data_IF_353168828751
#
_entry.id   IF_353168828751
#
_cell.length_a   1.000
_cell.length_b   1.000
_cell.length_c   1.000
_cell.angle_alpha   90.00
_cell.angle_beta   90.00
_cell.angle_gamma   90.00
#
_symmetry.space_group_name_H-M   'P 1'
#
loop_
_entity.id
_entity.type
_entity.pdbx_description
1 polymer ?
#
# COMPACT_ATOMS: atom_id res chain seq x y z
N UNK A 1 -6.93 18.63 17.10
CA UNK A 1 -6.46 19.15 16.47
C UNK A 1 -4.82 19.58 16.45
N UNK A 2 -4.05 20.20 17.48
CA UNK A 2 -3.15 20.64 18.19
C UNK A 2 -1.97 19.42 18.34
N UNK A 3 -2.58 18.27 18.24
CA UNK A 3 -1.69 17.17 18.32
C UNK A 3 -1.32 16.12 17.39
N UNK A 4 -2.67 16.44 16.22
CA UNK A 4 -2.61 15.82 14.72
C UNK A 4 -1.79 16.91 13.88
N UNK A 5 -1.16 17.78 14.31
CA UNK A 5 -0.42 19.24 13.35
C UNK A 5 0.71 18.65 13.65
N UNK A 6 0.64 18.42 15.28
CA UNK A 6 2.37 18.14 15.37
C UNK A 6 2.72 16.88 14.86
N UNK A 7 1.91 15.62 14.92
CA UNK A 7 2.14 14.52 14.69
C UNK A 7 2.72 14.71 12.67
N UNK A 8 1.68 15.50 12.31
CA UNK A 8 1.90 15.77 10.49
C UNK A 8 3.65 16.64 10.69
N UNK A 9 3.70 17.55 11.20
CA UNK A 9 4.81 18.06 11.41
C UNK A 9 6.17 16.69 11.76
N UNK A 10 5.68 15.99 12.35
CA UNK A 10 6.98 15.09 13.04
C UNK A 10 6.94 14.25 11.46
N UNK A 11 5.98 13.58 11.20
CA UNK A 11 6.39 13.07 10.05
C UNK A 11 6.81 13.72 8.98
N UNK A 12 6.61 14.60 8.20
CA UNK A 12 7.10 15.31 7.32
C UNK A 12 8.82 15.56 7.87
N UNK A 13 8.93 16.00 8.75
CA UNK A 13 10.71 16.10 9.36
C UNK A 13 11.59 14.64 9.28
N UNK A 14 10.53 13.33 9.85
CA UNK A 14 10.63 12.23 9.52
C UNK A 14 11.29 11.56 8.19
N UNK A 15 10.28 11.52 7.28
CA UNK A 15 10.60 11.72 5.54
C UNK A 15 11.38 12.56 4.60
N UNK A 16 12.15 13.66 5.73
CA UNK A 16 13.41 14.64 5.20
C UNK A 16 14.46 13.56 5.57
N UNK A 17 14.71 13.50 6.45
CA UNK A 17 15.77 12.82 7.56
C UNK A 17 16.18 11.38 6.29
N UNK A 18 14.61 10.84 6.17
CA UNK A 18 15.35 9.61 5.22
C UNK A 18 15.55 9.57 3.86
N UNK A 19 15.07 10.78 3.55
CA UNK A 19 15.50 10.79 2.03
C UNK A 19 16.54 11.93 1.80
N UNK A 20 16.89 12.43 3.02
CA UNK A 20 18.52 12.87 3.37
C UNK A 20 19.37 11.86 3.20
N UNK A 21 19.18 10.72 3.92
CA UNK A 21 19.50 9.51 4.04
C UNK A 21 19.89 8.44 2.89
N UNK A 22 19.15 9.08 1.91
CA UNK A 22 18.97 8.22 0.62
C UNK A 22 18.00 7.47 0.06
N UNK A 23 16.90 7.69 1.22
CA UNK A 23 15.35 7.32 0.55
C UNK A 23 15.05 7.29 -0.95
N UNK A 24 14.84 6.03 -1.33
CA UNK A 24 14.46 6.67 -3.24
C UNK A 24 12.82 6.81 -3.22
N UNK A 25 12.09 6.58 -2.81
CA UNK A 25 10.63 6.51 -2.31
C UNK A 25 10.19 6.33 -0.39
N UNK A 26 9.23 6.80 -0.57
CA UNK A 26 8.53 6.68 1.05
C UNK A 26 7.27 6.35 1.22
N UNK A 27 7.09 5.62 2.06
CA UNK A 27 5.65 4.94 1.99
C UNK A 27 5.33 5.14 3.61
N UNK A 28 3.95 5.65 3.51
CA UNK A 28 3.01 6.44 4.51
C UNK A 28 2.37 5.36 5.07
N UNK A 29 2.11 4.17 5.93
CA UNK A 29 1.21 3.19 6.86
C UNK A 29 0.38 4.49 7.45
N UNK A 30 -0.82 3.90 7.59
CA UNK A 30 -2.16 4.55 8.25
C UNK A 30 -2.73 3.14 8.48
N UNK A 31 -2.12 2.34 9.09
CA UNK A 31 -2.73 0.77 9.16
C UNK A 31 -3.89 0.80 10.20
N UNK A 32 -4.32 1.83 10.55
CA UNK A 32 -5.69 2.15 11.90
C UNK A 32 -6.82 3.01 10.76
N UNK A 33 -6.70 3.41 9.69
CA UNK A 33 -7.18 3.73 8.54
C UNK A 33 -9.26 3.61 8.77
N UNK A 34 -8.82 2.59 8.58
CA UNK A 34 -10.30 1.91 8.77
C UNK A 34 -11.30 1.50 9.94
N UNK A 35 -10.70 1.95 11.02
CA UNK A 35 -11.48 2.09 12.32
C UNK A 35 -12.14 3.13 12.35
N UNK A 36 -11.74 4.41 11.49
CA UNK A 36 -12.98 5.12 11.09
C UNK A 36 -14.04 5.06 10.48
N UNK A 37 -15.10 5.61 11.07
CA UNK A 37 -15.88 5.88 10.56
C UNK A 37 -15.82 7.09 9.24
N UNK A 38 -16.70 6.39 8.43
CA UNK A 38 -16.51 7.10 6.81
C UNK A 38 -16.79 8.72 6.91
N UNK A 39 -17.37 9.35 7.73
CA UNK A 39 -17.61 10.60 7.81
C UNK A 39 -16.41 11.34 8.14
N UNK A 40 -15.53 10.47 9.17
CA UNK A 40 -14.63 11.05 9.34
C UNK A 40 -13.04 10.60 9.03
N UNK A 41 -13.01 9.97 7.69
CA UNK A 41 -11.80 9.72 6.66
C UNK A 41 -11.23 10.94 6.16
N UNK A 42 -11.63 11.75 5.89
CA UNK A 42 -11.43 12.99 4.97
C UNK A 42 -10.98 13.98 6.34
N UNK A 43 -11.31 14.16 7.16
CA UNK A 43 -10.55 14.85 8.23
C UNK A 43 -9.19 14.57 8.40
N UNK A 44 -9.41 12.62 9.53
CA UNK A 44 -8.26 12.70 10.15
C UNK A 44 -7.88 11.40 9.14
N UNK A 45 -7.95 11.09 7.97
CA UNK A 45 -7.05 9.94 6.97
C UNK A 45 -6.56 11.12 5.63
N UNK A 46 -7.89 10.93 5.15
CA UNK A 46 -7.37 12.25 4.05
C UNK A 46 -6.35 13.69 4.09
N UNK A 47 -7.22 14.32 4.56
CA UNK A 47 -6.19 15.86 4.74
C UNK A 47 -4.75 16.25 5.30
N UNK A 48 -4.51 15.13 6.41
CA UNK A 48 -2.85 14.84 6.88
C UNK A 48 -1.96 14.20 6.29
N UNK A 49 -2.74 12.92 5.47
CA UNK A 49 -1.87 12.38 4.69
C UNK A 49 -1.77 13.45 3.76
N UNK A 50 -2.77 14.09 2.85
CA UNK A 50 -2.50 15.05 1.82
C UNK A 50 -0.99 15.72 2.14
N UNK A 51 -1.15 16.39 3.19
CA UNK A 51 -0.38 17.35 3.66
C UNK A 51 1.33 16.65 3.46
N UNK A 52 1.20 15.19 3.79
CA UNK A 52 2.91 14.54 4.21
C UNK A 52 2.99 14.43 2.64
N UNK A 53 2.10 14.03 1.70
CA UNK A 53 2.42 13.72 0.12
C UNK A 53 3.02 15.00 0.10
N UNK A 54 2.30 15.88 -0.07
CA UNK A 54 2.39 17.50 -0.67
C UNK A 54 3.49 17.71 -0.06
N UNK A 55 4.33 17.37 0.73
CA UNK A 55 5.53 17.98 1.41
C UNK A 55 6.70 16.92 0.84
N UNK A 56 6.35 15.61 0.91
CA UNK A 56 7.67 14.81 0.24
C UNK A 56 7.46 14.82 -1.40
N UNK A 57 6.53 15.31 -2.41
CA UNK A 57 6.73 15.76 -3.51
C UNK A 57 7.47 16.80 -3.85
N UNK A 58 7.22 18.06 -2.67
CA UNK A 58 8.55 19.32 -3.18
C UNK A 58 9.87 18.30 -3.15
N UNK A 59 10.51 17.42 -2.16
CA UNK A 59 11.25 16.97 -2.55
C UNK A 59 11.94 16.13 -4.09
N UNK A 60 10.82 15.76 -4.52
CA UNK A 60 10.78 15.11 -5.65
C UNK A 60 11.36 13.28 -5.34
N UNK A 61 10.18 13.03 -4.68
CA UNK A 61 10.71 11.47 -4.24
C UNK A 61 8.97 11.26 -4.30
N UNK A 62 9.17 9.65 -4.77
CA UNK A 62 7.61 9.54 -5.18
C UNK A 62 6.89 8.55 -3.76
N UNK A 63 5.82 8.52 -3.20
CA UNK A 63 5.01 8.33 -2.33
C UNK A 63 4.28 7.10 -2.51
N UNK A 64 4.62 6.06 -1.56
CA UNK A 64 3.12 5.20 -1.61
C UNK A 64 2.70 4.88 -0.39
N UNK A 65 1.02 5.11 -0.34
CA UNK A 65 -0.02 5.72 0.82
C UNK A 65 -0.35 4.14 1.34
N UNK A 66 -1.04 3.52 2.22
CA UNK A 66 -1.60 2.33 2.37
C UNK A 66 -2.24 2.94 3.87
N UNK A 67 -3.74 3.56 3.40
CA UNK A 67 -4.57 3.45 4.70
C UNK A 67 -5.46 2.07 4.39
N UNK A 68 -4.94 1.50 5.33
CA UNK A 68 -5.57 -0.17 5.52
C UNK A 68 -7.05 -0.13 5.76
N UNK A 69 -7.80 -0.87 5.02
CA UNK A 69 -9.63 -0.70 5.41
C UNK A 69 -10.37 0.14 5.64
N UNK A 70 -10.05 1.00 4.55
CA UNK A 70 -10.97 2.03 4.05
C UNK A 70 -12.25 1.14 2.73
N UNK A 71 -11.74 0.44 2.48
CA UNK A 71 -12.42 -0.52 1.72
C UNK A 71 -12.26 0.24 0.37
N UNK A 72 -13.96 0.52 -0.27
CA UNK A 72 -14.37 1.23 -1.13
C UNK A 72 -14.11 3.19 -1.57
N UNK A 73 -13.59 3.33 -0.49
CA UNK A 73 -13.03 4.54 -0.14
C UNK A 73 -11.86 4.83 -0.33
N UNK A 74 -11.08 3.86 -0.97
CA UNK A 74 -9.50 3.50 -1.57
C UNK A 74 -9.52 4.89 -2.67
N UNK A 75 -10.74 4.49 -3.44
CA UNK A 75 -11.36 5.89 -4.79
C UNK A 75 -11.33 7.35 -4.09
N UNK A 76 -12.07 7.46 -3.16
CA UNK A 76 -11.45 8.82 -2.65
C UNK A 76 -10.96 9.28 -2.07
N UNK A 77 -9.64 8.31 -1.45
CA UNK A 77 -8.56 8.59 -1.00
C UNK A 77 -7.83 8.97 -1.91
N UNK A 78 -7.49 7.98 -3.12
CA UNK A 78 -6.97 8.62 -4.30
C UNK A 78 -7.23 10.01 -4.74
N UNK A 79 -8.55 10.19 -4.90
CA UNK A 79 -8.76 11.44 -5.81
C UNK A 79 -8.52 12.63 -4.53
N UNK A 80 -8.47 12.54 -3.59
CA UNK A 80 -8.00 13.65 -2.70
C UNK A 80 -6.42 13.54 -2.56
N UNK A 81 -6.14 12.62 -2.06
CA UNK A 81 -4.47 12.02 -1.99
C UNK A 81 -3.77 12.34 -2.74
N UNK A 82 -3.97 11.74 -3.55
CA UNK A 82 -3.09 11.76 -5.40
C UNK A 82 -1.65 11.15 -4.85
N UNK A 83 -1.82 9.75 -4.55
CA UNK A 83 -0.07 9.71 -3.94
C UNK A 83 0.11 8.85 -5.42
N UNK A 84 1.55 8.61 -5.77
CA UNK A 84 2.45 8.23 -7.03
C UNK A 84 1.78 6.53 -7.13
N UNK A 85 1.70 5.76 -5.48
CA UNK A 85 1.24 4.34 -5.49
C UNK A 85 0.34 4.02 -4.18
N UNK A 86 -0.32 3.49 -4.53
CA UNK A 86 -1.58 3.10 -3.82
C UNK A 86 -1.58 1.52 -3.14
N UNK A 87 -0.70 1.29 -1.88
CA UNK A 87 -0.90 0.03 -1.15
C UNK A 87 -2.35 -0.65 -0.71
N UNK A 88 -2.91 -1.40 -1.19
CA UNK A 88 -4.14 -1.92 -0.89
C UNK A 88 -4.10 -3.41 -0.05
N UNK A 89 -5.32 -3.26 0.99
CA UNK A 89 -4.76 -4.61 1.61
C UNK A 89 -5.59 -5.84 1.42
N UNK A 90 -5.76 -7.13 1.57
CA UNK A 90 -6.36 -7.84 1.18
C UNK A 90 -7.58 -8.06 1.76
N UNK A 91 -8.39 -7.53 1.76
CA UNK A 91 -10.13 -7.41 1.83
C UNK A 91 -10.80 -6.98 1.09
N UNK A 92 -9.93 -5.74 0.24
CA UNK A 92 -10.71 -5.34 -0.78
C UNK A 92 -10.33 -6.30 -2.27
N UNK A 93 -11.39 -6.33 -2.92
CA UNK A 93 -11.26 -7.43 -4.65
C UNK A 93 -10.51 -6.44 -5.55
N UNK A 94 -9.14 -6.82 -6.05
CA UNK A 94 -8.11 -6.95 -6.58
C UNK A 94 -8.70 -6.13 -8.20
N UNK A 95 -10.35 -6.75 -8.46
CA UNK A 95 -10.23 -6.34 -9.85
C UNK A 95 -11.06 -5.01 -9.94
N UNK A 96 -11.69 -4.90 -8.32
CA UNK A 96 -12.79 -3.91 -8.20
C UNK A 96 -11.77 -2.33 -8.43
N UNK A 97 -10.65 -2.65 -7.65
CA UNK A 97 -9.48 -1.54 -7.67
C UNK A 97 -9.02 -0.89 -9.02
N UNK A 98 -8.53 -2.08 -9.44
CA UNK A 98 -8.29 -2.48 -11.41
C UNK A 98 -8.85 -1.45 -12.13
N UNK A 99 -10.29 -2.06 -12.32
CA UNK A 99 -11.59 -1.20 -12.65
C UNK A 99 -11.43 0.15 -12.32
N UNK A 100 -11.41 0.55 -10.79
CA UNK A 100 -12.02 2.18 -10.76
C UNK A 100 -10.41 2.98 -10.62
N UNK A 101 -9.18 2.52 -10.14
CA UNK A 101 -8.23 3.39 -9.53
C UNK A 101 -7.28 3.25 -10.94
N UNK A 102 -7.30 4.28 -11.60
CA UNK A 102 -6.38 4.68 -13.00
C UNK A 102 -5.16 5.46 -12.92
N UNK A 103 -4.47 5.62 -13.43
CA UNK A 103 -2.92 6.55 -13.43
C UNK A 103 -2.46 6.34 -11.96
N UNK A 104 -2.63 5.72 -11.11
CA UNK A 104 -1.98 5.03 -9.90
C UNK A 104 -1.30 4.11 -9.57
N UNK A 105 0.02 3.69 -9.67
CA UNK A 105 0.46 2.60 -9.57
C UNK A 105 -0.44 1.90 -8.17
N UNK A 106 -0.53 0.62 -8.61
CA UNK A 106 -0.82 -0.04 -7.29
C UNK A 106 -0.19 -1.13 -6.64
N UNK A 107 0.04 -1.01 -5.36
CA UNK A 107 0.73 -2.40 -4.38
C UNK A 107 -0.10 -3.24 -3.55
N UNK A 108 0.67 -4.36 -3.47
CA UNK A 108 0.44 -5.43 -2.07
C UNK A 108 -1.05 -5.88 -2.65
N UNK A 109 -1.76 -6.52 -1.80
CA UNK A 109 -3.37 -7.00 -2.06
C UNK A 109 -3.18 -8.26 -1.34
N UNK A 110 -2.53 -9.47 -1.88
CA UNK A 110 -2.42 -10.42 -1.55
C UNK A 110 -2.41 -11.00 0.21
N UNK A 111 -3.07 -12.11 0.77
CA UNK A 111 -3.57 -11.89 2.15
C UNK A 111 -2.53 -13.11 2.70
N UNK A 112 -1.49 -12.22 3.76
CA UNK A 112 -0.70 -12.98 4.27
C UNK A 112 -0.76 -14.07 5.05
N UNK A 113 -1.72 -14.66 4.54
CA UNK A 113 -2.42 -16.43 5.51
C UNK A 113 -2.37 -17.23 3.86
N UNK A 114 -2.31 -16.82 3.22
CA UNK A 114 -1.53 -17.36 2.03
C UNK A 114 -0.40 -18.72 2.37
N UNK A 115 -0.02 -17.57 2.72
CA UNK A 115 1.52 -17.98 3.00
C UNK A 115 1.34 -19.43 4.05
N UNK A 116 0.48 -19.46 4.85
CA UNK A 116 0.63 -20.55 5.86
C UNK A 116 0.16 -21.57 5.07
N UNK A 117 -0.02 -21.93 4.12
CA UNK A 117 -0.65 -22.70 2.95
C UNK A 117 0.14 -23.63 2.26
N UNK A 118 -0.23 -24.74 1.81
CA UNK A 118 0.38 -25.04 0.79
C UNK A 118 1.31 -24.56 -0.53
N UNK A 119 2.16 -25.10 -1.21
CA UNK A 119 3.13 -24.15 -2.06
C UNK A 119 2.09 -24.09 -3.50
N UNK A 120 1.18 -24.81 -3.80
CA UNK A 120 0.39 -24.95 -4.44
C UNK A 120 -0.51 -23.73 -4.83
N UNK A 121 -0.95 -23.61 -3.41
CA UNK A 121 -1.95 -22.49 -3.27
C UNK A 121 -1.42 -20.96 -2.94
N UNK A 122 -0.42 -21.04 -2.59
CA UNK A 122 0.82 -19.60 -2.80
C UNK A 122 1.20 -19.20 -3.81
N UNK A 123 1.45 -20.36 -5.01
CA UNK A 123 1.66 -20.41 -6.51
C UNK A 123 0.60 -19.70 -7.03
N UNK A 124 -0.35 -20.14 -6.83
CA UNK A 124 -2.02 -19.81 -7.44
C UNK A 124 -2.43 -18.21 -7.58
N UNK A 125 -2.40 -18.14 -5.83
CA UNK A 125 -2.09 -16.75 -5.50
C UNK A 125 -1.74 -15.44 -5.98
N UNK A 126 -0.07 -15.43 -6.28
CA UNK A 126 0.56 -15.21 -7.20
C UNK A 126 0.64 -14.81 -8.09
N UNK A 127 0.05 -16.04 -9.38
CA UNK A 127 0.18 -15.99 -10.39
C UNK A 127 -1.48 -15.20 -10.76
N UNK A 128 -2.26 -15.40 -9.58
CA UNK A 128 -3.96 -14.68 -9.60
C UNK A 128 -3.57 -13.04 -9.61
N UNK A 129 -2.76 -12.67 -8.62
CA UNK A 129 -2.39 -10.79 -8.59
C UNK A 129 -1.61 -10.54 -9.71
N UNK A 130 -0.24 -10.78 -9.97
CA UNK A 130 0.39 -10.87 -11.05
C UNK A 130 -1.02 -10.94 -12.45
N UNK A 131 -1.40 -11.68 -12.63
CA UNK A 131 -2.64 -11.55 -13.77
C UNK A 131 -3.52 -10.70 -13.57
N UNK A 132 -3.92 -10.37 -12.72
CA UNK A 132 -5.04 -9.16 -12.59
C UNK A 132 -4.38 -7.63 -12.65
N UNK A 133 -3.16 -7.36 -12.67
CA UNK A 133 -2.44 -6.56 -12.58
C UNK A 133 -1.50 -6.07 -14.22
N UNK A 134 -1.56 -6.93 -14.94
CA UNK A 134 -0.41 -7.56 -15.81
C UNK A 134 -0.48 -6.39 -16.60
N UNK A 135 -1.50 -5.30 -17.28
CA UNK A 135 -1.68 -4.67 -17.87
C UNK A 135 -1.88 -3.05 -17.01
N UNK A 136 -1.34 -3.02 -15.87
CA UNK A 136 -1.70 -1.68 -14.73
C UNK A 136 -0.02 -2.02 -14.10
N UNK A 137 0.17 -0.45 -13.68
CA UNK A 137 1.67 -0.67 -12.86
C UNK A 137 1.49 -1.25 -11.72
N UNK A 138 2.15 -1.96 -11.22
CA UNK A 138 1.83 -3.05 -9.83
C UNK A 138 3.30 -3.66 -9.31
N UNK A 139 2.96 -3.38 -8.24
CA UNK A 139 4.14 -3.36 -6.68
C UNK A 139 3.52 -5.17 -6.52
N UNK A 140 4.34 -5.96 -6.73
CA UNK A 140 3.70 -7.35 -6.19
C UNK A 140 4.25 -6.85 -4.42
N UNK A 141 2.98 -6.94 -3.40
CA UNK A 141 3.53 -7.40 -2.10
C UNK A 141 1.96 -7.96 -1.43
N UNK A 142 2.18 -8.60 0.08
CA UNK A 142 1.13 -8.70 0.65
C UNK A 142 0.42 -7.68 1.21
N UNK A 143 -0.87 -7.52 1.32
CA UNK A 143 -1.71 -6.58 1.94
C UNK A 143 -2.10 -6.26 3.04
N UNK A 144 -0.55 -6.85 3.87
CA UNK A 144 -0.56 -6.56 5.14
C UNK A 144 0.73 -7.30 5.46
N UNK A 145 1.96 -6.64 6.88
CA UNK A 145 3.08 -7.89 6.98
C UNK A 145 2.46 -9.35 7.31
N UNK A 146 3.74 -9.97 6.97
CA UNK A 146 3.60 -11.36 7.49
C UNK A 146 3.65 -11.94 8.95
N UNK A 147 2.25 -13.02 8.64
CA UNK A 147 2.02 -13.26 10.17
C UNK A 147 3.10 -14.49 11.12
N UNK A 148 3.20 -14.01 12.16
CA UNK A 148 4.82 -14.49 12.79
C UNK A 148 4.79 -15.83 12.86
N UNK A 149 3.97 -16.94 12.58
CA UNK A 149 4.36 -18.21 11.77
C UNK A 149 4.71 -18.63 10.00
N UNK A 150 4.61 -17.83 9.45
CA UNK A 150 5.11 -17.49 8.42
C UNK A 150 6.71 -17.91 7.72
N UNK A 151 6.60 -19.07 7.88
CA UNK A 151 8.38 -19.58 7.62
C UNK A 151 9.18 -19.11 6.26
N UNK A 152 10.35 -18.62 6.56
CA UNK A 152 11.48 -17.88 5.78
C UNK A 152 11.36 -18.52 4.41
N UNK A 153 11.17 -19.57 4.08
CA UNK A 153 10.96 -20.55 3.08
C UNK A 153 9.86 -20.24 1.96
N UNK A 154 8.76 -19.34 2.76
CA UNK A 154 7.82 -19.03 2.01
C UNK A 154 8.13 -18.19 1.26
N UNK A 155 8.36 -17.29 2.25
CA UNK A 155 9.09 -15.81 1.26
C UNK A 155 10.05 -16.12 0.27
N UNK A 156 10.77 -17.02 0.05
CA UNK A 156 11.69 -17.42 -0.74
C UNK A 156 11.19 -17.78 -1.75
N UNK A 157 9.98 -18.95 -1.98
CA UNK A 157 9.51 -19.42 -2.66
C UNK A 157 8.33 -18.81 -3.29
N UNK A 158 7.80 -17.69 -3.05
CA UNK A 158 7.22 -16.29 -3.79
C UNK A 158 7.84 -15.92 -4.66
N UNK A 159 9.25 -14.86 -4.73
CA UNK A 159 10.06 -14.30 -4.90
C UNK A 159 10.58 -15.36 -6.15
N UNK A 160 10.87 -16.90 -5.96
CA UNK A 160 10.90 -17.43 -7.07
C UNK A 160 9.93 -17.49 -8.28
N UNK A 161 8.26 -17.76 -7.49
CA UNK A 161 7.14 -17.80 -8.20
C UNK A 161 6.88 -16.75 -9.21
N UNK A 162 7.18 -15.02 -8.22
CA UNK A 162 7.45 -14.07 -9.15
C UNK A 162 8.08 -13.84 -10.51
N UNK A 163 9.53 -14.51 -9.96
CA UNK A 163 10.70 -14.35 -10.91
C UNK A 163 10.38 -15.06 -12.48
N UNK A 164 9.91 -16.22 -12.22
CA UNK A 164 9.39 -17.26 -12.96
C UNK A 164 8.17 -16.88 -13.62
N UNK A 165 7.12 -16.25 -13.34
CA UNK A 165 6.38 -15.53 -14.15
C UNK A 165 6.65 -14.13 -14.53
N UNK A 166 7.83 -13.50 -14.53
CA UNK A 166 7.74 -12.66 -15.77
C UNK A 166 8.91 -12.88 -16.92
N UNK A 167 9.00 -14.20 -17.35
CA UNK A 167 9.18 -14.49 -18.79
C UNK A 167 8.03 -15.01 -19.39
#
# INVERSE_FOLDING_TARGET
>A
EKLLKKIEETTCLHAEKQIEAGASVIQIFDSWAGLLPKRELKSYCYIPTLKVVEHIKKLKVPTICFPKGIKENYLDFCSVVKPDCISIDYEIDPNWIKEKINGIAVQGGMDPKVLLTEKENVKANVKKYVKTFSNHPYIFNLGHGVLPETKPEMIEYVIKVLRETKK
#
